data_IF_821023486868
#
_entry.id   IF_821023486868
#
_cell.length_a   1.000
_cell.length_b   1.000
_cell.length_c   1.000
_cell.angle_alpha   90.00
_cell.angle_beta   90.00
_cell.angle_gamma   90.00
#
_symmetry.space_group_name_H-M   'P 1'
#
loop_
_entity.id
_entity.type
_entity.pdbx_description
1 polymer ?
#
# COMPACT_ATOMS: atom_id res chain seq x y z
N UNK A 1 47.66 30.38 32.02
CA UNK A 1 46.17 29.93 31.85
C UNK A 1 46.28 28.83 31.46
N UNK A 2 45.41 27.98 32.37
CA UNK A 2 45.13 26.27 32.43
C UNK A 2 43.99 25.79 31.00
N UNK A 3 44.65 25.17 30.56
CA UNK A 3 43.33 24.55 29.42
C UNK A 3 42.64 23.41 30.42
N UNK A 4 41.98 23.63 30.79
CA UNK A 4 40.55 22.41 31.64
C UNK A 4 40.34 21.73 30.53
N UNK A 5 40.90 20.70 30.09
CA UNK A 5 40.25 20.12 29.32
C UNK A 5 39.77 18.98 30.21
N UNK A 6 38.39 19.15 29.57
CA UNK A 6 37.10 17.99 29.82
C UNK A 6 37.50 16.75 29.90
N UNK A 7 38.09 15.93 31.13
CA UNK A 7 37.75 14.62 31.56
C UNK A 7 36.98 14.17 30.94
N UNK A 8 36.17 13.42 30.01
CA UNK A 8 35.29 12.98 29.37
C UNK A 8 35.87 11.39 30.19
N UNK A 9 34.57 11.04 30.36
CA UNK A 9 35.10 9.71 31.01
C UNK A 9 34.90 8.51 30.11
N UNK A 10 36.35 7.61 29.96
CA UNK A 10 36.07 6.49 29.50
C UNK A 10 34.92 5.51 29.32
N UNK A 11 34.22 5.36 28.97
CA UNK A 11 32.46 4.49 28.93
C UNK A 11 31.74 5.21 28.94
N UNK A 12 31.06 6.18 28.47
CA UNK A 12 30.39 7.58 28.33
C UNK A 12 29.38 7.00 27.14
N UNK A 13 28.27 7.83 26.58
CA UNK A 13 27.62 6.89 25.60
C UNK A 13 28.41 7.83 24.21
N UNK A 14 28.17 7.22 23.10
CA UNK A 14 28.61 7.97 21.59
C UNK A 14 30.47 7.92 22.14
N UNK A 15 31.10 7.28 23.02
CA UNK A 15 32.34 7.01 23.40
C UNK A 15 33.13 5.89 23.48
N UNK A 16 34.36 5.96 23.07
CA UNK A 16 35.20 4.56 22.52
C UNK A 16 35.08 3.27 23.62
N UNK A 17 34.82 2.47 23.00
CA UNK A 17 34.86 0.70 23.94
C UNK A 17 35.54 0.08 22.76
N UNK A 18 36.05 -0.89 23.90
CA UNK A 18 37.02 -2.23 23.20
C UNK A 18 36.77 -3.31 23.86
N UNK A 19 36.47 -4.79 23.41
CA UNK A 19 36.18 -5.67 23.88
C UNK A 19 37.53 -6.07 24.16
N UNK A 20 38.81 -6.42 23.85
CA UNK A 20 40.29 -6.80 24.68
C UNK A 20 40.61 -6.32 25.69
N UNK A 21 40.02 -5.43 26.57
CA UNK A 21 40.21 -4.92 27.72
C UNK A 21 39.54 -5.50 29.11
N UNK A 22 40.56 -5.53 29.98
CA UNK A 22 39.99 -6.06 30.70
C UNK A 22 38.87 -5.74 32.29
N UNK A 23 38.20 -4.54 31.05
CA UNK A 23 37.13 -3.27 32.18
C UNK A 23 36.01 -4.05 31.16
N UNK A 24 34.65 -3.39 31.69
CA UNK A 24 33.50 -3.43 31.46
C UNK A 24 33.74 -2.12 30.09
N UNK A 25 33.09 -2.94 28.76
CA UNK A 25 33.24 -1.92 27.89
C UNK A 25 32.37 -0.48 27.55
N UNK A 26 31.53 -0.42 28.58
CA UNK A 26 30.61 0.41 28.64
C UNK A 26 30.58 0.79 30.21
N UNK A 27 30.36 1.75 30.43
CA UNK A 27 30.44 2.27 31.84
C UNK A 27 28.71 2.67 32.26
N UNK A 28 28.21 2.91 31.10
CA UNK A 28 26.55 3.47 31.40
C UNK A 28 25.59 2.22 31.62
N UNK A 29 24.66 2.04 32.67
CA UNK A 29 23.77 0.92 32.65
C UNK A 29 22.67 1.12 31.42
N UNK A 30 22.54 -0.14 30.87
CA UNK A 30 21.43 -0.38 29.78
C UNK A 30 22.42 0.34 28.73
N UNK A 31 23.62 0.31 28.47
CA UNK A 31 24.52 0.57 26.91
C UNK A 31 25.27 -0.71 26.60
N UNK A 32 25.33 -1.16 24.99
CA UNK A 32 26.76 -1.84 24.98
C UNK A 32 27.72 -1.48 23.59
N UNK A 33 28.55 -2.06 24.00
CA UNK A 33 29.61 -1.43 22.63
C UNK A 33 29.05 -1.93 21.13
N UNK A 34 29.22 -1.31 20.53
CA UNK A 34 28.87 -1.76 18.70
C UNK A 34 29.99 -0.75 18.32
N UNK A 35 30.48 -1.55 17.12
CA UNK A 35 31.79 -0.74 16.10
C UNK A 35 32.40 -0.07 16.46
N UNK A 36 32.41 -0.21 18.07
CA UNK A 36 33.87 0.03 19.04
C UNK A 36 33.56 1.84 19.51
N UNK A 37 31.75 1.84 19.70
CA UNK A 37 31.13 3.00 20.38
C UNK A 37 30.14 2.66 21.65
N UNK A 38 29.89 3.16 22.67
CA UNK A 38 29.23 3.05 23.60
C UNK A 38 27.90 3.65 23.23
N UNK A 39 26.53 2.42 23.10
CA UNK A 39 25.49 3.40 22.44
C UNK A 39 24.41 2.52 23.54
N UNK A 40 23.11 3.02 23.52
CA UNK A 40 21.84 2.39 24.42
C UNK A 40 21.52 0.89 24.11
N UNK A 41 21.19 0.46 24.61
CA UNK A 41 20.78 -0.76 24.75
C UNK A 41 19.31 -0.84 23.21
N UNK A 42 18.90 -2.42 22.81
CA UNK A 42 17.72 -2.20 21.98
C UNK A 42 16.67 -1.59 23.31
N UNK A 43 15.58 -1.21 23.05
CA UNK A 43 14.68 -0.32 23.44
C UNK A 43 14.67 0.61 25.07
N UNK A 44 16.34 1.44 24.30
CA UNK A 44 16.59 2.06 25.39
C UNK A 44 16.89 3.63 24.61
N UNK A 45 16.74 4.84 24.92
CA UNK A 45 17.20 5.93 24.73
C UNK A 45 18.43 7.14 25.33
N UNK A 46 18.88 7.46 24.95
CA UNK A 46 19.61 8.20 25.53
C UNK A 46 19.02 9.71 25.94
N UNK A 47 19.14 9.87 26.82
CA UNK A 47 18.43 11.30 27.77
C UNK A 47 19.87 11.59 28.72
N UNK A 48 20.37 12.80 28.21
CA UNK A 48 21.32 13.77 29.61
C UNK A 48 22.75 12.52 29.21
N UNK A 49 23.24 12.27 30.47
CA UNK A 49 23.94 10.69 30.66
C UNK A 49 23.49 9.67 30.63
N UNK A 50 22.16 9.39 30.79
CA UNK A 50 21.55 7.96 31.00
C UNK A 50 20.70 7.39 29.81
N UNK A 51 21.10 6.01 29.75
CA UNK A 51 19.94 5.40 28.79
C UNK A 51 19.00 5.32 29.45
N UNK A 52 17.81 5.91 29.79
CA UNK A 52 16.46 5.39 30.19
C UNK A 52 15.59 4.34 28.98
N UNK A 53 15.26 3.55 29.29
CA UNK A 53 14.22 3.02 28.62
C UNK A 53 13.88 3.76 27.49
N UNK A 54 13.51 3.84 26.30
CA UNK A 54 12.27 4.14 25.37
C UNK A 54 11.05 3.55 26.29
N UNK A 55 10.63 4.85 26.23
CA UNK A 55 9.34 5.16 27.08
C UNK A 55 8.20 3.83 26.01
N UNK A 56 8.02 2.20 26.93
CA UNK A 56 7.11 1.43 26.40
C UNK A 56 6.23 1.41 28.04
N UNK A 57 6.09 2.77 28.11
CA UNK A 57 5.04 3.41 29.31
C UNK A 57 4.02 3.72 27.87
N UNK A 58 3.38 2.96 27.36
CA UNK A 58 1.80 3.10 26.82
C UNK A 58 1.21 4.10 28.28
N UNK A 59 0.70 5.27 27.98
CA UNK A 59 -0.43 6.04 28.54
C UNK A 59 -1.42 5.80 27.43
N UNK A 60 -1.41 4.89 26.71
CA UNK A 60 -2.84 4.62 26.01
C UNK A 60 -4.12 4.26 27.14
N UNK A 61 -5.24 5.38 27.22
CA UNK A 61 -5.89 5.26 27.67
C UNK A 61 -6.20 6.01 29.37
N UNK A 62 -4.93 6.70 29.22
CA UNK A 62 -4.66 7.34 30.58
C UNK A 62 -5.34 8.95 30.24
N UNK A 63 -5.47 9.85 31.45
CA UNK A 63 -6.13 11.05 31.16
C UNK A 63 -4.91 12.39 30.67
N UNK A 64 -5.02 12.94 29.87
CA UNK A 64 -4.18 14.11 29.39
C UNK A 64 -5.04 15.23 28.83
N UNK A 65 -4.18 16.46 29.08
CA UNK A 65 -5.22 18.01 28.92
C UNK A 65 -4.19 18.17 27.29
N UNK A 66 -2.90 17.52 27.08
CA UNK A 66 -2.25 17.83 26.05
C UNK A 66 -1.26 16.79 25.62
N UNK A 67 -1.09 16.36 24.31
CA UNK A 67 0.10 15.35 23.47
C UNK A 67 1.23 15.48 23.66
N UNK A 68 1.74 15.75 24.69
CA UNK A 68 3.15 15.65 25.08
C UNK A 68 3.06 14.80 26.32
N UNK A 69 1.95 14.68 27.23
CA UNK A 69 1.70 13.70 28.03
C UNK A 69 1.60 12.27 27.92
N UNK A 70 0.78 12.26 26.63
CA UNK A 70 1.25 10.69 25.91
C UNK A 70 2.57 10.72 25.25
N UNK A 71 3.21 10.04 26.13
CA UNK A 71 4.66 9.64 25.66
C UNK A 71 4.69 8.02 24.67
N UNK A 72 3.45 7.42 25.04
CA UNK A 72 3.59 5.84 24.31
C UNK A 72 4.11 6.52 22.48
N UNK A 73 4.28 5.26 21.76
CA UNK A 73 5.25 5.25 20.51
C UNK A 73 3.28 5.39 19.63
N UNK A 74 3.41 6.42 18.73
CA UNK A 74 1.98 6.60 18.28
C UNK A 74 0.84 6.85 18.52
N UNK A 75 1.32 7.20 20.21
CA UNK A 75 -0.04 8.20 20.88
C UNK A 75 -0.20 9.93 20.77
N UNK A 76 -1.33 10.43 20.69
CA UNK A 76 -2.10 11.37 21.15
C UNK A 76 -3.06 11.76 21.88
N UNK A 77 -2.91 12.69 22.32
CA UNK A 77 -4.31 13.25 22.92
C UNK A 77 -5.18 13.54 22.72
N UNK A 78 -6.26 12.92 22.62
CA UNK A 78 -7.85 12.88 22.00
C UNK A 78 -8.61 14.06 22.46
N UNK A 79 -9.63 14.64 21.71
CA UNK A 79 -10.42 15.61 22.46
C UNK A 79 -11.46 15.27 24.00
N UNK A 80 -11.07 13.81 23.69
CA UNK A 80 -11.96 13.37 25.55
C UNK A 80 -10.95 13.23 26.53
N UNK A 81 -9.84 13.74 26.49
CA UNK A 81 -8.79 14.03 27.24
C UNK A 81 -7.86 13.03 28.02
N UNK A 82 -8.29 11.95 26.93
CA UNK A 82 -7.27 10.76 26.85
C UNK A 82 -6.09 10.23 25.74
N UNK A 83 -5.33 9.90 25.84
CA UNK A 83 -4.29 8.90 25.41
C UNK A 83 -4.79 7.97 24.38
N UNK A 84 -5.02 8.52 22.74
CA UNK A 84 -5.33 7.30 21.92
C UNK A 84 -4.74 7.37 21.01
N UNK A 85 -4.73 5.74 19.75
CA UNK A 85 -3.93 6.01 18.92
C UNK A 85 -3.84 6.71 17.94
N UNK A 86 -2.99 7.15 17.02
CA UNK A 86 -2.96 8.01 15.77
C UNK A 86 -3.77 7.23 14.78
N UNK A 87 -4.62 8.00 14.10
CA UNK A 87 -5.12 7.52 12.82
C UNK A 87 -3.99 5.95 11.75
N UNK A 88 -3.14 6.53 12.12
CA UNK A 88 -1.94 5.04 11.58
C UNK A 88 -1.88 4.21 11.97
N UNK A 89 -2.38 4.10 13.48
CA UNK A 89 -1.93 3.40 14.38
C UNK A 89 -3.17 2.39 14.88
N UNK A 90 -3.23 1.22 15.47
CA UNK A 90 -4.38 0.26 15.94
C UNK A 90 -3.10 -0.26 17.37
N UNK A 91 -4.58 -0.13 18.55
CA UNK A 91 -4.26 -0.62 20.08
C UNK A 91 -4.44 -1.80 19.72
N UNK A 92 -3.39 -2.69 20.28
CA UNK A 92 -3.11 -3.86 20.60
C UNK A 92 -2.34 -4.27 21.86
N UNK A 93 -2.87 -4.80 22.46
CA UNK A 93 -2.93 -5.34 24.10
C UNK A 93 -2.65 -4.09 24.83
N UNK A 94 -3.34 -3.30 24.80
CA UNK A 94 -3.09 -1.92 24.93
C UNK A 94 -1.71 -0.34 24.49
N UNK A 95 -1.31 -1.15 23.63
CA UNK A 95 0.03 -0.42 23.10
C UNK A 95 -0.84 0.29 21.63
N UNK A 96 -0.38 1.60 21.02
CA UNK A 96 -0.33 1.24 19.72
C UNK A 96 0.92 1.08 18.69
N UNK A 97 0.09 -0.02 17.91
CA UNK A 97 1.32 -0.44 16.96
C UNK A 97 0.99 -0.03 15.59
N UNK A 98 1.88 -0.14 14.85
CA UNK A 98 1.86 1.15 12.95
C UNK A 98 0.56 -0.07 12.36
N UNK A 99 0.02 0.60 11.47
CA UNK A 99 -0.71 0.07 10.32
C UNK A 99 0.29 -1.00 9.58
N UNK A 100 -0.21 -2.31 9.15
CA UNK A 100 1.23 -2.80 8.17
C UNK A 100 0.51 -3.11 7.20
N UNK A 101 1.03 -3.00 5.49
CA UNK A 101 -0.01 -3.05 4.40
C UNK A 101 0.22 -4.66 3.98
N UNK A 102 -0.92 -5.13 3.08
CA UNK A 102 -0.97 -5.75 2.32
C UNK A 102 0.74 -5.98 1.14
N UNK A 103 1.31 -7.58 1.49
CA UNK A 103 2.37 -7.50 1.58
C UNK A 103 3.95 -7.54 1.70
N UNK A 104 3.56 -6.09 3.02
CA UNK A 104 4.59 -5.92 3.81
C UNK A 104 4.78 -7.30 5.05
N UNK A 105 5.89 -7.24 5.96
CA UNK A 105 6.17 -7.63 7.13
C UNK A 105 6.22 -7.61 8.31
N UNK A 106 6.27 -7.85 9.69
CA UNK A 106 6.19 -6.87 10.75
C UNK A 106 4.47 -6.75 11.22
N UNK A 107 3.81 -7.28 10.94
CA UNK A 107 2.09 -8.03 11.99
C UNK A 107 2.91 -8.69 12.53
N UNK A 108 1.91 -8.70 14.10
CA UNK A 108 1.77 -8.97 15.52
C UNK A 108 0.43 -9.46 15.85
N UNK A 109 -0.53 -8.47 14.93
CA UNK A 109 -2.26 -8.96 15.10
C UNK A 109 -2.88 -8.73 13.77
N UNK A 110 -3.73 -9.34 13.42
CA UNK A 110 -4.44 -8.90 11.78
C UNK A 110 -4.99 -7.77 11.86
N UNK A 111 -5.48 -7.10 13.30
CA UNK A 111 -5.59 -5.89 13.11
C UNK A 111 -4.87 -4.85 12.51
N UNK A 112 -3.63 -5.01 12.44
CA UNK A 112 -2.53 -3.68 11.64
C UNK A 112 -3.05 -3.91 10.48
N UNK A 113 -2.94 -5.24 9.86
CA UNK A 113 -3.18 -5.44 8.36
C UNK A 113 -4.91 -5.01 7.72
N UNK A 114 -5.57 -5.35 8.79
CA UNK A 114 -6.94 -4.77 8.71
C UNK A 114 -7.36 -3.31 8.62
N UNK A 115 -6.40 -2.54 9.39
CA UNK A 115 -6.29 -0.80 9.35
C UNK A 115 -5.47 -0.56 7.48
N UNK A 116 -4.73 -1.57 7.56
CA UNK A 116 -4.15 -0.77 6.08
C UNK A 116 -4.72 -1.01 4.89
N UNK A 117 -5.82 -2.77 4.95
CA UNK A 117 -7.02 -2.99 4.21
C UNK A 117 -7.53 -4.05 4.47
N UNK A 118 -9.03 -3.47 4.49
CA UNK A 118 -10.20 -4.27 4.87
C UNK A 118 -10.11 -5.47 5.07
N UNK A 119 -10.44 -6.52 5.93
CA UNK A 119 -9.90 -8.02 5.71
C UNK A 119 -8.88 -8.74 5.35
N UNK A 120 -7.80 -8.25 5.38
CA UNK A 120 -6.67 -8.22 5.56
C UNK A 120 -5.76 -8.58 6.55
N UNK A 121 -5.59 -10.49 6.55
CA UNK A 121 -4.90 -10.99 7.76
C UNK A 121 -3.57 -11.17 7.76
N UNK A 122 -3.06 -11.22 9.06
CA UNK A 122 -1.89 -11.78 8.85
C UNK A 122 -1.06 -12.94 9.01
N UNK A 123 -0.35 -13.25 8.57
CA UNK A 123 -0.22 -14.38 8.51
C UNK A 123 0.99 -15.15 9.42
N UNK A 124 1.53 -16.34 9.11
CA UNK A 124 2.56 -17.27 10.37
C UNK A 124 3.63 -16.48 10.64
N UNK A 125 4.25 -16.05 8.94
CA UNK A 125 5.58 -15.48 8.92
C UNK A 125 5.63 -13.75 8.93
N UNK A 126 4.50 -13.15 10.02
CA UNK A 126 4.58 -12.21 10.23
C UNK A 126 3.74 -11.27 9.10
N UNK A 127 3.33 -11.29 8.22
CA UNK A 127 3.08 -11.17 6.67
C UNK A 127 1.74 -10.48 6.72
N UNK A 128 1.37 -9.74 6.04
CA UNK A 128 0.08 -9.39 5.71
C UNK A 128 -0.41 -9.41 4.60
N UNK A 129 -1.55 -10.58 4.35
CA UNK A 129 -1.87 -11.10 3.28
C UNK A 129 -3.16 -10.99 3.34
N UNK A 130 -3.72 -10.78 1.88
CA UNK A 130 -4.83 -10.10 1.13
C UNK A 130 -6.29 -11.04 1.63
N UNK A 131 -7.43 -10.85 1.57
CA UNK A 131 -8.59 -12.24 1.66
C UNK A 131 -8.85 -12.84 0.29
N UNK A 132 -9.48 -14.06 0.63
CA UNK A 132 -9.74 -14.95 -0.65
C UNK A 132 -10.43 -14.43 -1.86
N UNK A 133 -9.47 -14.79 -2.70
CA UNK A 133 -9.56 -14.76 -4.14
C UNK A 133 -8.30 -13.05 -4.53
N UNK A 134 -7.97 -12.22 -4.02
CA UNK A 134 -6.95 -11.44 -3.72
C UNK A 134 -5.52 -11.68 -3.69
N UNK A 135 -4.59 -10.63 -4.20
CA UNK A 135 -3.39 -10.60 -4.32
C UNK A 135 -2.48 -9.35 -3.40
N UNK A 136 -1.56 -9.42 -3.14
CA UNK A 136 -0.97 -8.24 -2.88
C UNK A 136 -0.18 -7.46 -4.03
N UNK A 137 -0.58 -6.40 -4.30
CA UNK A 137 0.58 -5.52 -5.04
C UNK A 137 0.40 -4.12 -4.58
N UNK A 138 1.79 -3.89 -4.73
CA UNK A 138 2.00 -2.49 -4.54
C UNK A 138 0.99 -1.89 -3.29
N UNK A 139 1.15 -2.52 -1.91
CA UNK A 139 0.50 -2.10 -1.07
C UNK A 139 -0.58 -2.37 -0.83
N UNK A 140 -1.74 -2.74 -1.53
CA UNK A 140 -2.89 -3.16 -1.75
C UNK A 140 -3.60 -4.53 -2.45
N UNK A 141 -4.92 -4.64 -1.87
CA UNK A 141 -5.09 -6.06 -2.44
C UNK A 141 -5.96 -5.80 -4.10
N UNK A 142 -5.48 -6.39 -4.90
CA UNK A 142 -6.21 -6.58 -6.01
C UNK A 142 -7.07 -8.21 -6.52
N UNK A 143 -7.85 -8.04 -7.38
CA UNK A 143 -8.25 -9.29 -8.22
C UNK A 143 -7.21 -10.50 -8.60
N UNK A 144 -6.65 -11.36 -8.54
CA UNK A 144 -5.52 -12.54 -8.95
C UNK A 144 -6.24 -12.35 -10.39
N UNK A 145 -6.07 -11.76 -11.41
CA UNK A 145 -6.19 -11.94 -12.66
C UNK A 145 -5.72 -13.47 -13.46
N UNK A 146 -6.60 -14.32 -12.60
CA UNK A 146 -6.24 -15.49 -13.76
C UNK A 146 -6.18 -15.63 -14.80
N UNK A 147 -4.64 -15.90 -14.96
CA UNK A 147 -4.29 -16.12 -16.63
C UNK A 147 -4.88 -17.20 -17.11
N UNK A 148 -6.03 -17.75 -16.48
CA UNK A 148 -6.80 -19.03 -17.17
C UNK A 148 -7.45 -18.08 -18.65
N UNK A 149 -7.54 -17.14 -18.95
CA UNK A 149 -8.05 -16.70 -20.17
C UNK A 149 -6.75 -16.62 -21.53
N UNK A 150 -5.95 -16.60 -20.90
CA UNK A 150 -4.83 -17.17 -22.40
C UNK A 150 -4.78 -18.41 -23.52
N UNK A 151 -5.36 -19.40 -22.64
CA UNK A 151 -5.10 -20.63 -23.14
C UNK A 151 -6.65 -21.22 -23.75
N UNK A 152 -7.78 -20.43 -23.56
CA UNK A 152 -9.00 -21.26 -24.19
C UNK A 152 -8.94 -20.36 -25.56
N UNK A 153 -8.48 -19.65 -26.16
CA UNK A 153 -8.74 -18.75 -27.32
C UNK A 153 -7.92 -19.13 -28.27
N UNK A 154 -6.91 -20.25 -28.34
CA UNK A 154 -5.76 -20.56 -29.31
C UNK A 154 -6.23 -21.74 -29.87
N UNK A 155 -6.99 -22.68 -29.52
CA UNK A 155 -7.56 -23.52 -29.68
C UNK A 155 -8.85 -23.72 -30.30
N UNK A 156 -9.90 -23.06 -30.10
CA UNK A 156 -11.06 -22.46 -30.84
C UNK A 156 -11.10 -22.47 -31.94
N UNK A 157 -10.42 -21.22 -32.34
CA UNK A 157 -10.52 -20.27 -33.51
C UNK A 157 -9.54 -21.21 -34.76
N UNK A 158 -8.86 -22.24 -34.73
CA UNK A 158 -7.93 -22.53 -35.54
C UNK A 158 -9.22 -23.51 -36.42
N UNK A 159 -9.67 -24.53 -35.20
CA UNK A 159 -10.73 -25.15 -35.57
C UNK A 159 -11.92 -24.35 -37.06
N UNK A 160 -12.03 -23.46 -36.75
CA UNK A 160 -13.15 -22.67 -37.15
C UNK A 160 -12.99 -22.21 -38.55
N UNK A 161 -11.26 -21.64 -38.23
CA UNK A 161 -10.73 -21.09 -39.74
C UNK A 161 -10.20 -22.41 -40.90
N UNK A 162 -9.98 -23.31 -40.70
CA UNK A 162 -10.29 -24.90 -41.23
C UNK A 162 -11.42 -25.24 -41.94
N UNK A 163 -12.35 -25.29 -41.08
CA UNK A 163 -13.94 -25.31 -41.86
C UNK A 163 -14.36 -24.23 -42.87
N UNK A 164 -13.79 -23.04 -42.99
CA UNK A 164 -14.16 -21.96 -43.12
C UNK A 164 -13.31 -21.74 -44.51
N UNK A 165 -12.10 -22.32 -44.87
CA UNK A 165 -10.93 -22.67 -45.49
C UNK A 165 -11.69 -23.60 -46.87
N UNK A 166 -12.06 -24.87 -46.02
CA UNK A 166 -12.75 -26.19 -47.05
C UNK A 166 -14.30 -25.11 -47.78
N UNK A 167 -14.90 -24.47 -47.02
CA UNK A 167 -16.23 -24.23 -47.66
C UNK A 167 -16.11 -23.47 -48.93
N UNK A 168 -15.10 -22.30 -49.01
CA UNK A 168 -14.43 -21.90 -50.05
C UNK A 168 -13.91 -22.16 -51.65
N UNK A 169 -13.46 -23.46 -50.82
CA UNK A 169 -12.77 -24.41 -51.78
C UNK A 169 -13.39 -25.10 -53.27
N UNK A 170 -14.61 -25.48 -52.42
CA UNK A 170 -15.79 -26.35 -52.87
C UNK A 170 -16.83 -25.21 -53.70
N UNK A 171 -17.02 -23.83 -53.61
CA UNK A 171 -17.66 -22.88 -53.65
C UNK A 171 -16.81 -22.71 -55.38
N UNK A 172 -15.79 -22.47 -55.20
CA UNK A 172 -14.95 -22.28 -56.77
C UNK A 172 -14.75 -23.28 -57.40
N UNK A 173 -15.18 -24.85 -57.42
CA UNK A 173 -15.21 -25.75 -58.51
C UNK A 173 -16.59 -25.82 -59.46
N UNK A 174 -17.71 -25.56 -58.41
CA UNK A 174 -18.77 -25.42 -58.68
C UNK A 174 -19.23 -24.63 -60.39
N UNK A 175 -18.57 -23.23 -60.27
CA UNK A 175 -19.25 -22.31 -60.92
C UNK A 175 -18.51 -22.03 -62.53
N UNK A 176 -17.39 -23.36 -62.87
CA UNK A 176 -16.53 -22.96 -63.85
C UNK A 176 -17.38 -24.01 -64.70
N UNK A 177 -18.15 -24.99 -64.39
CA UNK A 177 -19.45 -25.94 -65.52
C UNK A 177 -20.44 -24.84 -65.97
N UNK A 178 -20.65 -23.91 -65.86
CA UNK A 178 -21.92 -23.28 -66.99
C UNK A 178 -22.25 -22.46 -67.53
N UNK A 179 -20.83 -22.35 -68.28
CA UNK A 179 -21.20 -21.26 -69.56
C UNK A 179 -22.25 -21.54 -70.34
N UNK A 180 -23.38 -21.17 -70.41
CA UNK A 180 -24.34 -21.16 -71.77
C UNK A 180 -25.75 -20.56 -71.15
N UNK A 181 -25.80 -19.36 -70.98
CA UNK A 181 -26.46 -18.70 -71.90
C UNK A 181 -26.99 -17.10 -71.48
N UNK A 182 -27.49 -16.55 -72.28
CA UNK A 182 -27.41 -14.83 -72.04
C UNK A 182 -28.77 -14.12 -71.93
N UNK A 183 -28.90 -13.45 -71.35
CA UNK A 183 -29.66 -12.00 -71.29
C UNK A 183 -29.41 -10.85 -70.37
N UNK A 184 -29.05 -10.25 -70.79
CA UNK A 184 -29.26 -8.64 -69.40
C UNK A 184 -30.09 -8.02 -68.90
N UNK A 185 -30.58 -8.09 -67.39
CA UNK A 185 -31.68 -7.58 -66.96
C UNK A 185 -31.26 -6.46 -65.74
N UNK A 186 -31.82 -5.30 -65.56
CA UNK A 186 -31.17 -3.78 -64.79
C UNK A 186 -31.72 -4.23 -63.52
N UNK A 187 -31.45 -3.80 -62.40
CA UNK A 187 -31.73 -3.60 -60.96
C UNK A 187 -30.85 -2.70 -60.42
N UNK A 188 -31.41 -1.69 -59.47
CA UNK A 188 -31.25 -0.46 -59.21
C UNK A 188 -30.00 -0.18 -57.83
N UNK A 189 -29.36 0.74 -58.05
CA UNK A 189 -28.42 1.23 -57.00
C UNK A 189 -29.28 1.71 -55.92
N UNK A 190 -29.31 0.88 -54.80
CA UNK A 190 -29.86 1.57 -53.14
C UNK A 190 -28.93 1.74 -52.40
N UNK A 191 -28.05 2.55 -51.70
CA UNK A 191 -27.06 3.18 -50.84
C UNK A 191 -27.92 2.74 -49.31
N UNK A 192 -27.16 2.23 -48.15
CA UNK A 192 -27.73 2.36 -47.26
C UNK A 192 -26.97 3.96 -46.74
N UNK A 193 -27.97 5.11 -46.00
CA UNK A 193 -27.64 6.10 -46.07
C UNK A 193 -26.76 6.23 -44.58
N UNK A 194 -25.57 6.45 -44.26
CA UNK A 194 -24.97 7.34 -42.57
C UNK A 194 -25.90 8.23 -42.25
N UNK A 195 -26.40 7.86 -40.96
CA UNK A 195 -27.32 8.36 -40.00
C UNK A 195 -25.92 9.46 -38.97
N UNK A 196 -25.36 10.64 -39.02
CA UNK A 196 -24.93 11.42 -38.47
C UNK A 196 -26.28 11.69 -37.28
N UNK A 197 -26.06 11.69 -35.68
CA UNK A 197 -26.89 12.21 -35.05
C UNK A 197 -25.92 13.32 -34.16
N UNK A 198 -26.08 14.89 -34.39
CA UNK A 198 -26.37 15.38 -33.75
C UNK A 198 -27.27 16.83 -33.53
N UNK A 199 -27.96 17.72 -32.36
CA UNK A 199 -28.35 18.74 -32.43
C UNK A 199 -27.41 19.90 -31.87
N UNK A 200 -27.90 21.11 -31.74
CA UNK A 200 -27.34 22.32 -31.18
C UNK A 200 -28.74 23.14 -30.61
N UNK A 201 -28.92 23.80 -29.70
CA UNK A 201 -27.70 24.68 -28.78
C UNK A 201 -28.65 24.95 -27.22
N UNK A 202 -27.84 25.35 -26.22
CA UNK A 202 -27.71 26.52 -25.62
C UNK A 202 -28.40 28.02 -25.96
N UNK A 203 -28.90 28.50 -24.87
CA UNK A 203 -29.79 29.18 -24.65
C UNK A 203 -29.31 29.72 -23.18
N UNK A 204 -28.87 31.10 -23.11
CA UNK A 204 -28.34 31.61 -21.62
C UNK A 204 -29.11 32.00 -20.78
N UNK A 205 -28.52 33.41 -19.65
CA UNK A 205 -28.77 33.83 -18.64
C UNK A 205 -29.66 32.71 -17.24
N UNK A 206 -29.38 33.37 -15.94
CA UNK A 206 -29.00 34.34 -15.47
C UNK A 206 -29.35 34.87 -14.22
N UNK A 207 -28.15 35.53 -12.95
CA UNK A 207 -28.48 35.91 -11.85
C UNK A 207 -29.20 35.23 -10.43
N UNK A 208 -27.68 35.49 -9.90
CA UNK A 208 -27.77 35.13 -8.06
C UNK A 208 -28.21 34.17 -6.74
N UNK A 209 -27.28 34.07 -6.38
CA UNK A 209 -28.21 34.49 -4.83
C UNK A 209 -26.63 35.29 -4.16
N UNK A 210 -27.13 36.35 -3.19
CA UNK A 210 -25.91 37.33 -2.36
C UNK A 210 -26.10 36.57 -1.28
N UNK A 211 -24.27 36.85 -0.81
CA UNK A 211 -23.37 37.25 0.50
C UNK A 211 -24.76 37.26 1.43
N UNK A 212 -23.77 36.70 2.37
CA UNK A 212 -23.75 37.06 3.88
C UNK A 212 -22.72 36.97 4.56
N UNK A 213 -22.22 38.05 4.59
CA UNK A 213 -20.77 38.00 6.04
C UNK A 213 -20.63 37.50 7.09
N UNK A 214 -19.66 37.24 7.82
CA UNK A 214 -18.89 37.37 8.90
C UNK A 214 -19.87 38.53 9.52
N UNK A 215 -20.42 38.05 10.69
CA UNK A 215 -20.14 38.73 12.16
C UNK A 215 -20.78 37.51 13.06
#
# INVERSE_FOLDING_TARGET
MVIVGCLGRIGEIDDKCDFNSDRVPCLVPNSFCVDGICVCAPLYQHIGDECVPRDSSTTFGTVCDTSYECKGEGEYCSSYGRCMCLSTHVNINGRCKPAVYPGQYGCEDSRQCAKGYPGAICDLHQRCRCPNGLEAQSQTCIFAAKESVKKANSSFFDGFARLLAEKTRRRYLSTISNRRRSVPYRSYYYSPIRKQYTPNHLVTSGVAPGILLLF
#
